data_IF_776955820591
#
_entry.id   IF_776955820591
#
_cell.length_a   1.000
_cell.length_b   1.000
_cell.length_c   1.000
_cell.angle_alpha   90.00
_cell.angle_beta   90.00
_cell.angle_gamma   90.00
#
_symmetry.space_group_name_H-M   'P 1'
#
loop_
_entity.id
_entity.type
_entity.pdbx_description
1 polymer ?
#
# COMPACT_ATOMS: atom_id res chain seq x y z
N UNK A 1 -4.97 5.30 10.09
CA UNK A 1 -5.41 4.50 9.28
C UNK A 1 -4.84 3.48 8.88
N UNK A 2 -3.66 3.73 8.06
CA UNK A 2 -3.16 3.10 7.30
C UNK A 2 -3.08 1.27 7.75
N UNK A 3 -2.40 2.12 9.44
CA UNK A 3 -1.91 0.79 10.29
C UNK A 3 -2.99 -0.01 10.94
N UNK A 4 -4.37 0.47 10.22
CA UNK A 4 -5.54 -0.22 11.06
C UNK A 4 -5.99 -1.00 10.00
N UNK A 5 -5.76 -0.66 8.99
CA UNK A 5 -6.25 -1.48 7.91
C UNK A 5 -5.62 -2.41 7.34
N UNK A 6 -4.26 -2.29 7.92
CA UNK A 6 -3.25 -3.61 7.67
C UNK A 6 -3.50 -4.63 8.88
N UNK A 7 -3.57 -4.12 10.37
CA UNK A 7 -3.88 -4.77 11.21
C UNK A 7 -5.19 -5.45 11.08
N UNK A 8 -6.31 -4.80 10.79
CA UNK A 8 -7.74 -5.26 10.39
C UNK A 8 -8.60 -6.44 9.36
N UNK A 9 -7.62 -6.20 8.34
CA UNK A 9 -7.91 -6.56 7.03
C UNK A 9 -6.99 -7.82 6.91
N UNK A 10 -5.77 -8.28 7.42
CA UNK A 10 -4.98 -9.80 7.12
C UNK A 10 -4.93 -10.38 8.54
N UNK A 11 -5.01 -11.79 8.73
CA UNK A 11 -4.96 -12.79 9.57
C UNK A 11 -3.85 -12.28 11.02
N UNK A 12 -3.62 -12.25 11.79
CA UNK A 12 -2.97 -11.49 13.31
C UNK A 12 -1.52 -12.73 13.15
N UNK A 13 -1.60 -14.32 12.64
CA UNK A 13 -0.42 -15.28 12.55
C UNK A 13 0.13 -13.73 11.34
N UNK A 14 -0.39 -13.84 10.38
CA UNK A 14 0.87 -13.36 9.02
C UNK A 14 1.43 -11.80 9.59
N UNK A 15 0.32 -11.20 10.31
CA UNK A 15 0.90 -9.84 10.85
C UNK A 15 2.41 -10.28 11.59
N UNK A 16 1.99 -11.03 12.78
CA UNK A 16 2.69 -10.96 14.23
C UNK A 16 4.20 -12.57 13.30
N UNK A 17 4.07 -12.92 12.20
CA UNK A 17 4.84 -14.13 11.88
C UNK A 17 6.31 -13.39 10.64
N UNK A 18 5.34 -12.29 10.03
CA UNK A 18 5.62 -11.45 8.78
C UNK A 18 7.64 -10.76 9.11
N UNK A 19 8.78 -11.41 8.81
CA UNK A 19 9.84 -10.54 8.55
C UNK A 19 9.54 -8.93 8.73
N UNK A 20 8.52 -8.30 7.48
CA UNK A 20 8.74 -7.19 7.25
C UNK A 20 6.99 -6.94 7.43
N UNK A 21 6.64 -5.77 7.73
CA UNK A 21 5.02 -5.44 7.47
C UNK A 21 4.85 -3.91 7.15
N UNK A 22 4.73 -3.55 6.18
CA UNK A 22 4.38 -2.29 5.40
C UNK A 22 3.40 -1.88 4.65
N UNK A 23 2.43 -0.51 4.44
CA UNK A 23 1.96 -0.24 3.46
C UNK A 23 2.96 1.07 2.68
N UNK A 24 2.39 1.18 1.54
CA UNK A 24 2.98 1.96 0.38
C UNK A 24 2.80 3.15 -0.43
N UNK A 25 1.49 3.70 0.39
CA UNK A 25 0.48 4.66 0.11
C UNK A 25 -0.73 4.29 -1.11
N UNK A 26 -0.86 4.68 -2.18
CA UNK A 26 -2.00 4.21 -3.10
C UNK A 26 -1.67 5.52 -4.26
N UNK A 27 -2.65 5.12 -5.15
CA UNK A 27 -2.68 5.44 -6.86
C UNK A 27 -4.14 5.81 -6.84
N UNK A 28 -4.61 6.74 -7.47
CA UNK A 28 -5.91 7.08 -8.08
C UNK A 28 -5.63 7.42 -9.47
N UNK A 29 -5.59 6.19 -10.44
CA UNK A 29 -5.44 5.99 -11.90
C UNK A 29 -6.85 5.84 -12.58
N UNK A 30 -7.56 6.86 -13.18
CA UNK A 30 -8.46 7.49 -13.85
C UNK A 30 -8.66 6.84 -15.38
N UNK A 31 -7.35 6.75 -15.68
CA UNK A 31 -6.76 6.04 -17.28
C UNK A 31 -7.04 4.77 -17.31
N UNK A 32 -6.74 3.73 -16.14
CA UNK A 32 -6.70 2.54 -16.23
C UNK A 32 -8.38 2.37 -15.89
N UNK A 33 -9.20 3.24 -15.82
CA UNK A 33 -10.41 3.06 -15.14
C UNK A 33 -11.98 2.85 -16.65
N UNK A 34 -12.75 1.98 -16.18
CA UNK A 34 -13.71 1.64 -17.36
C UNK A 34 -14.82 3.21 -17.00
N UNK A 35 -15.64 3.74 -17.47
CA UNK A 35 -16.51 4.63 -17.35
C UNK A 35 -17.38 4.94 -16.28
N UNK A 36 -17.59 3.49 -16.04
CA UNK A 36 -18.53 3.74 -14.90
C UNK A 36 -17.63 3.65 -13.25
N UNK A 37 -16.45 2.84 -13.50
CA UNK A 37 -15.68 2.70 -12.37
C UNK A 37 -15.22 4.40 -12.27
N UNK A 38 -14.92 4.98 -13.43
CA UNK A 38 -14.40 6.49 -13.51
C UNK A 38 -15.05 7.26 -12.32
N UNK A 39 -16.37 7.05 -12.88
CA UNK A 39 -17.80 8.19 -12.49
C UNK A 39 -17.72 7.98 -10.91
N UNK A 40 -17.67 7.04 -10.31
CA UNK A 40 -18.11 6.60 -9.23
C UNK A 40 -17.07 7.04 -8.65
N UNK A 41 -15.58 6.59 -8.49
CA UNK A 41 -14.12 7.13 -8.32
C UNK A 41 -14.13 8.64 -8.30
N UNK A 42 -14.34 9.17 -9.33
CA UNK A 42 -14.72 11.23 -9.43
C UNK A 42 -15.64 11.53 -7.89
N UNK A 43 -16.80 10.86 -7.78
CA UNK A 43 -17.39 11.49 -6.99
C UNK A 43 -17.11 11.10 -5.52
N UNK A 44 -16.48 10.01 -5.07
CA UNK A 44 -15.65 9.61 -3.98
C UNK A 44 -14.77 10.53 -3.65
N UNK A 45 -14.22 10.30 -4.35
CA UNK A 45 -12.24 10.93 -4.02
C UNK A 45 -12.51 12.46 -4.30
N UNK A 46 -13.82 12.60 -4.44
CA UNK A 46 -13.92 14.47 -4.53
C UNK A 46 -12.61 15.06 -5.76
N UNK A 47 -12.21 14.13 -6.36
CA UNK A 47 -10.79 15.22 -7.58
C UNK A 47 -11.17 14.43 -9.06
N UNK A 48 -10.78 15.54 -9.90
CA UNK A 48 -10.88 15.06 -11.46
C UNK A 48 -10.17 14.39 -12.00
N UNK A 49 -8.64 14.89 -10.85
CA UNK A 49 -7.33 14.39 -11.71
C UNK A 49 -6.59 12.77 -10.67
N UNK A 50 -6.37 12.31 -11.72
CA UNK A 50 -5.03 11.41 -11.76
C UNK A 50 -4.08 11.77 -10.07
N UNK A 51 -3.56 10.84 -9.39
CA UNK A 51 -2.47 11.27 -8.48
C UNK A 51 -1.89 9.91 -8.31
N UNK A 52 -0.67 10.23 -7.61
CA UNK A 52 0.10 8.71 -6.82
C UNK A 52 0.56 9.19 -5.49
N UNK A 53 0.47 8.87 -4.45
CA UNK A 53 0.70 9.52 -2.59
C UNK A 53 2.08 8.08 -2.54
N UNK A 54 2.69 7.25 -3.18
CA UNK A 54 3.82 6.80 -2.56
C UNK A 54 4.36 7.51 -1.76
N UNK A 55 4.50 6.63 -0.84
CA UNK A 55 5.62 6.90 0.36
C UNK A 55 6.69 5.84 0.05
N UNK A 56 7.73 6.48 -0.73
CA UNK A 56 8.88 5.64 -0.62
C UNK A 56 9.67 5.80 0.31
N UNK A 57 9.59 6.55 1.19
CA UNK A 57 10.34 6.06 2.58
C UNK A 57 9.85 4.99 3.16
N UNK A 58 8.62 4.68 3.23
CA UNK A 58 7.69 3.16 3.56
C UNK A 58 8.58 1.74 2.57
N UNK A 59 8.46 1.88 1.55
CA UNK A 59 9.29 1.17 0.65
C UNK A 59 10.55 0.83 0.96
N UNK A 60 11.54 2.35 0.99
CA UNK A 60 12.89 1.94 2.05
C UNK A 60 12.84 1.31 2.81
N UNK A 61 12.74 1.44 3.88
CA UNK A 61 12.50 0.56 5.31
C UNK A 61 12.17 -0.61 5.34
N UNK A 62 10.73 -0.89 4.35
CA UNK A 62 10.46 -2.07 4.49
C UNK A 62 11.50 -3.47 3.43
N UNK A 63 11.91 -2.68 2.46
CA UNK A 63 13.44 -3.36 2.00
C UNK A 63 14.75 -3.21 2.66
N UNK A 64 15.21 -2.50 3.32
CA UNK A 64 15.98 -2.31 4.37
C UNK A 64 15.67 -3.88 5.24
N UNK A 65 14.99 -4.13 5.84
CA UNK A 65 14.48 -5.19 6.97
C UNK A 65 14.49 -6.15 6.19
N UNK A 66 13.91 -6.71 4.70
CA UNK A 66 13.99 -7.86 4.11
C UNK A 66 15.14 -7.97 3.42
N UNK A 67 15.90 -6.76 3.08
CA UNK A 67 17.77 -7.53 2.78
C UNK A 67 18.31 -7.83 4.04
N UNK A 68 18.35 -7.32 5.20
CA UNK A 68 19.20 -7.46 6.27
C UNK A 68 18.40 -9.17 6.76
N UNK A 69 16.90 -9.08 6.45
CA UNK A 69 17.06 -10.39 7.10
C UNK A 69 17.38 -11.68 5.82
N UNK A 70 17.87 -11.62 4.78
CA UNK A 70 18.29 -12.19 3.85
C UNK A 70 19.67 -12.27 4.19
N UNK A 71 20.34 -11.26 4.77
CA UNK A 71 21.75 -11.22 4.81
C UNK A 71 22.02 -12.49 6.00
N UNK A 72 20.98 -12.34 6.61
CA UNK A 72 21.30 -13.32 8.21
C UNK A 72 20.87 -15.03 7.44
N UNK A 73 20.52 -15.30 6.63
CA UNK A 73 20.30 -16.63 5.95
C UNK A 73 21.46 -17.29 4.94
N UNK A 74 21.91 -16.04 4.15
CA UNK A 74 22.85 -16.16 3.65
C UNK A 74 24.63 -16.94 4.39
#
# INVERSE_FOLDING_TARGET
QADKELKDNFPKELINHSVATGYFGYELNFEKMNFALKALAKKMSNTEKSFSKIIEDNITKFAEVMNRWLDFQV
#
